data_IF_197239670032
#
_entry.id   IF_197239670032
#
_cell.length_a   1.000
_cell.length_b   1.000
_cell.length_c   1.000
_cell.angle_alpha   90.00
_cell.angle_beta   90.00
_cell.angle_gamma   90.00
#
_symmetry.space_group_name_H-M   'P 1'
#
loop_
_entity.id
_entity.type
_entity.pdbx_description
1 polymer ?
#
# COMPACT_ATOMS: atom_id res chain seq x y z
N UNK A 1 -28.58 -50.43 12.10
CA UNK A 1 -27.71 -50.14 13.50
C UNK A 1 -27.70 -48.71 13.37
N UNK A 2 -28.27 -48.00 13.61
CA UNK A 2 -28.59 -46.62 13.80
C UNK A 2 -28.33 -45.83 15.41
N UNK A 3 -27.85 -44.11 14.69
CA UNK A 3 -27.76 -43.61 15.66
C UNK A 3 -28.34 -42.07 15.58
N UNK A 4 -29.47 -41.68 16.06
CA UNK A 4 -30.36 -41.34 15.79
C UNK A 4 -30.13 -40.22 16.49
N UNK A 5 -29.24 -38.76 16.48
CA UNK A 5 -29.01 -37.82 17.42
C UNK A 5 -30.09 -36.78 17.75
N UNK A 6 -30.76 -37.19 19.07
CA UNK A 6 -32.09 -36.50 19.13
C UNK A 6 -31.37 -35.17 19.16
N UNK A 7 -32.38 -33.82 18.78
CA UNK A 7 -32.23 -32.83 18.84
C UNK A 7 -32.93 -32.16 20.30
N UNK A 8 -32.41 -31.73 21.32
CA UNK A 8 -32.48 -31.17 22.66
C UNK A 8 -33.66 -29.83 22.65
N UNK A 9 -34.56 -29.80 22.83
CA UNK A 9 -35.87 -29.24 22.45
C UNK A 9 -34.99 -28.03 24.20
N UNK A 10 -34.49 -26.65 23.59
CA UNK A 10 -34.28 -25.64 24.24
C UNK A 10 -35.58 -24.98 25.15
N UNK A 11 -35.41 -25.06 26.67
CA UNK A 11 -36.68 -24.74 27.49
C UNK A 11 -37.05 -23.37 26.99
N UNK A 12 -38.14 -22.65 27.03
CA UNK A 12 -38.25 -21.73 26.99
C UNK A 12 -38.32 -20.24 28.38
N UNK A 13 -37.51 -19.43 28.10
CA UNK A 13 -37.09 -18.41 29.37
C UNK A 13 -38.12 -18.30 29.83
N UNK A 14 -37.87 -17.94 31.84
CA UNK A 14 -39.14 -17.55 32.69
C UNK A 14 -39.61 -16.40 32.40
N UNK A 15 -40.62 -15.89 33.09
CA UNK A 15 -41.25 -15.33 32.91
C UNK A 15 -40.56 -14.08 33.21
N UNK A 16 -40.73 -12.69 33.05
CA UNK A 16 -40.03 -11.42 33.77
C UNK A 16 -41.04 -10.95 35.33
N UNK A 17 -40.30 -11.39 36.16
CA UNK A 17 -41.14 -10.87 37.33
C UNK A 17 -41.32 -9.68 37.62
N UNK A 18 -42.14 -8.94 37.50
CA UNK A 18 -42.53 -7.68 37.56
C UNK A 18 -41.60 -6.73 38.86
N UNK A 19 -40.94 -6.08 38.69
CA UNK A 19 -40.23 -4.70 39.77
C UNK A 19 -41.19 -4.30 40.08
N UNK A 20 -41.04 -4.53 42.02
CA UNK A 20 -42.25 -3.46 42.62
C UNK A 20 -41.74 -1.93 41.99
N UNK A 21 -42.81 -0.91 42.19
CA UNK A 21 -42.61 0.50 42.07
C UNK A 21 -41.60 0.70 43.01
N UNK A 22 -40.78 1.84 42.57
CA UNK A 22 -39.69 3.06 43.68
C UNK A 22 -40.67 3.48 44.06
N UNK A 23 -40.77 3.46 45.82
CA UNK A 23 -40.93 5.04 46.09
C UNK A 23 -40.51 6.39 45.47
N UNK A 24 -41.28 6.92 45.89
CA UNK A 24 -41.53 8.26 45.15
C UNK A 24 -41.40 9.31 45.71
N UNK A 25 -39.63 9.49 46.42
CA UNK A 25 -38.47 10.38 46.66
C UNK A 25 -38.89 11.67 46.30
N UNK A 26 -39.68 12.76 45.98
CA UNK A 26 -40.14 14.20 46.48
C UNK A 26 -39.55 14.52 47.39
N UNK A 27 -38.36 14.15 47.79
CA UNK A 27 -37.85 15.34 49.21
C UNK A 27 -37.18 15.84 49.01
N UNK A 28 -36.20 15.43 48.10
CA UNK A 28 -34.57 16.51 48.23
C UNK A 28 -34.22 17.26 46.95
N UNK A 29 -34.94 17.99 46.22
CA UNK A 29 -34.36 18.66 45.42
C UNK A 29 -33.80 20.14 45.16
N UNK A 30 -33.92 20.08 46.72
CA UNK A 30 -33.23 21.74 46.89
C UNK A 30 -32.08 21.96 47.26
N UNK A 31 -31.09 20.60 47.76
CA UNK A 31 -29.89 21.06 48.66
C UNK A 31 -29.33 19.80 47.49
N UNK A 32 -29.50 18.85 46.47
CA UNK A 32 -28.44 18.46 45.43
C UNK A 32 -28.14 19.36 44.53
N UNK A 33 -29.10 20.25 44.28
CA UNK A 33 -28.58 21.50 42.92
C UNK A 33 -27.26 22.09 43.07
N UNK A 34 -27.24 22.37 44.68
CA UNK A 34 -26.07 23.28 44.83
C UNK A 34 -24.78 22.77 45.43
N UNK A 35 -24.78 21.28 45.80
CA UNK A 35 -23.78 20.58 45.88
C UNK A 35 -23.30 19.70 44.07
N UNK A 36 -24.10 19.89 43.47
CA UNK A 36 -23.74 19.52 42.15
C UNK A 36 -23.22 20.78 41.16
N UNK A 37 -24.02 22.21 41.54
CA UNK A 37 -23.09 23.00 40.62
C UNK A 37 -21.75 23.31 41.79
N UNK A 38 -21.68 23.26 42.72
CA UNK A 38 -20.50 23.29 43.41
C UNK A 38 -19.22 22.46 43.00
N UNK A 39 -19.74 21.25 42.56
CA UNK A 39 -18.34 20.08 42.00
C UNK A 39 -18.18 20.30 40.79
N UNK A 40 -19.38 20.51 39.94
CA UNK A 40 -19.36 21.26 38.72
C UNK A 40 -18.65 22.46 38.15
N UNK A 41 -18.53 23.39 39.25
CA UNK A 41 -17.73 24.71 39.19
C UNK A 41 -16.34 24.23 39.80
N UNK A 42 -15.78 23.52 40.72
CA UNK A 42 -14.75 22.61 41.07
C UNK A 42 -13.74 21.96 40.00
N UNK A 43 -14.89 21.86 39.31
CA UNK A 43 -14.52 20.94 37.67
C UNK A 43 -13.68 21.59 36.47
N UNK A 44 -14.29 23.21 36.38
CA UNK A 44 -13.73 24.17 35.80
C UNK A 44 -12.33 24.35 36.63
N UNK A 45 -11.81 23.72 35.73
CA UNK A 45 -9.85 23.48 35.88
C UNK A 45 -9.52 24.84 35.32
N UNK A 46 -8.67 25.65 35.65
CA UNK A 46 -7.80 26.88 35.56
C UNK A 46 -8.27 27.21 33.95
N UNK A 47 -8.34 28.17 33.85
CA UNK A 47 -9.00 28.73 32.29
C UNK A 47 -7.96 28.26 31.25
N UNK A 48 -8.38 27.74 30.42
CA UNK A 48 -7.44 27.61 29.17
C UNK A 48 -6.43 28.83 28.99
N UNK A 49 -5.02 28.96 29.32
CA UNK A 49 -4.31 29.77 28.86
C UNK A 49 -4.36 30.51 27.35
N UNK A 50 -4.81 31.98 27.48
CA UNK A 50 -4.94 32.37 26.29
C UNK A 50 -3.59 31.61 25.10
N UNK A 51 -4.61 31.37 23.77
CA UNK A 51 -3.74 30.78 23.09
C UNK A 51 -2.21 31.85 22.47
N UNK A 52 -1.35 30.93 22.70
CA UNK A 52 0.25 32.15 22.43
C UNK A 52 0.69 32.10 20.74
N UNK A 53 0.66 32.95 20.57
CA UNK A 53 0.56 33.27 18.99
C UNK A 53 1.53 32.00 18.54
N UNK A 54 1.42 31.47 17.80
CA UNK A 54 2.16 30.48 16.95
C UNK A 54 3.34 31.00 16.20
N UNK A 55 4.40 30.54 16.15
CA UNK A 55 5.93 31.51 15.54
C UNK A 55 5.76 30.70 13.69
N UNK A 56 6.02 31.62 12.91
CA UNK A 56 5.90 31.19 11.50
C UNK A 56 6.62 29.83 11.26
N UNK A 57 7.32 28.51 11.89
CA UNK A 57 7.76 27.51 11.56
C UNK A 57 6.77 26.74 11.68
N UNK A 58 5.80 27.05 12.91
CA UNK A 58 4.69 26.05 13.56
C UNK A 58 3.42 26.39 12.69
N UNK A 59 3.26 27.17 11.70
CA UNK A 59 2.34 27.67 10.78
C UNK A 59 2.44 26.49 9.56
N UNK A 60 4.10 27.02 9.17
CA UNK A 60 4.51 26.22 8.23
C UNK A 60 4.66 24.71 7.90
N UNK A 61 4.46 24.39 9.08
CA UNK A 61 4.52 22.73 9.74
C UNK A 61 3.17 22.61 9.51
N UNK A 62 2.29 23.17 10.30
CA UNK A 62 0.42 23.07 10.07
C UNK A 62 -0.09 22.71 8.65
N UNK A 63 0.44 23.81 8.31
CA UNK A 63 0.29 24.01 6.80
C UNK A 63 0.63 23.06 5.50
N UNK A 64 1.82 21.91 5.95
CA UNK A 64 2.55 21.36 5.39
C UNK A 64 2.08 20.01 5.86
N UNK A 65 2.15 19.60 7.21
CA UNK A 65 1.17 18.37 8.35
C UNK A 65 -0.49 18.09 7.19
N UNK A 66 -0.40 19.46 7.31
CA UNK A 66 -2.64 19.22 6.90
C UNK A 66 -2.26 19.13 5.21
N UNK A 67 -1.48 19.57 4.33
CA UNK A 67 -1.73 19.09 2.73
C UNK A 67 -1.77 17.80 3.26
N UNK A 68 -0.28 17.03 3.49
CA UNK A 68 -0.03 15.63 3.23
C UNK A 68 -0.97 14.80 3.65
N UNK A 69 -1.45 15.48 5.31
CA UNK A 69 -2.77 13.93 5.60
C UNK A 69 -4.02 14.20 4.64
N UNK A 70 -4.89 15.20 4.02
CA UNK A 70 -5.79 15.37 2.99
C UNK A 70 -5.04 14.77 1.88
N UNK A 71 -4.15 15.13 0.86
CA UNK A 71 -4.02 13.94 0.31
C UNK A 71 -4.11 12.51 0.62
N UNK A 72 -3.48 11.92 1.96
CA UNK A 72 -3.85 10.61 2.51
C UNK A 72 -4.87 10.37 2.41
N UNK A 73 -5.85 11.33 2.84
CA UNK A 73 -7.28 11.15 3.05
C UNK A 73 -7.93 10.78 1.71
N UNK A 74 -7.61 11.86 0.97
CA UNK A 74 -8.64 11.42 -0.47
C UNK A 74 -7.84 9.84 -0.99
N UNK A 75 -6.87 9.90 -1.15
CA UNK A 75 -6.29 8.66 -1.63
C UNK A 75 -6.99 7.17 -0.78
N UNK A 76 -7.01 7.18 0.79
CA UNK A 76 -8.05 6.54 1.13
C UNK A 76 -9.51 6.67 0.79
N UNK A 77 -10.21 7.85 0.64
CA UNK A 77 -11.25 7.54 -0.11
C UNK A 77 -12.09 7.48 -1.02
N UNK A 78 -10.75 7.38 -2.66
CA UNK A 78 -10.96 7.20 -3.51
C UNK A 78 -10.80 5.51 -3.50
N UNK A 79 -9.62 4.74 -3.05
CA UNK A 79 -9.22 3.18 -2.73
C UNK A 79 -10.84 3.01 -2.20
N UNK A 80 -11.06 3.60 -1.19
CA UNK A 80 -12.56 2.67 -0.51
C UNK A 80 -13.66 2.86 -1.93
N UNK A 81 -13.91 3.89 -2.34
CA UNK A 81 -14.64 4.03 -3.37
C UNK A 81 -14.81 2.74 -3.83
N UNK A 82 -13.17 2.86 -4.82
CA UNK A 82 -13.19 1.28 -5.63
C UNK A 82 -13.44 0.35 -5.62
N UNK A 83 -12.92 0.18 -3.86
CA UNK A 83 -13.52 -1.57 -3.24
C UNK A 83 -14.72 -1.41 -2.81
N UNK A 84 -15.70 -0.24 -2.54
CA UNK A 84 -17.21 -0.43 -2.96
C UNK A 84 -17.87 -0.85 -4.09
N UNK A 85 -17.21 -0.18 -5.56
CA UNK A 85 -17.91 -0.39 -6.98
C UNK A 85 -17.15 -2.21 -7.15
N UNK A 86 -16.22 -2.47 -6.75
CA UNK A 86 -15.66 -4.29 -6.99
C UNK A 86 -16.55 -5.04 -5.77
N UNK A 87 -16.93 -4.50 -4.76
CA UNK A 87 -17.69 -5.20 -3.61
C UNK A 87 -18.59 -5.71 -4.06
N UNK A 88 -19.80 -4.41 -4.76
CA UNK A 88 -20.95 -4.64 -5.40
C UNK A 88 -21.08 -5.50 -6.46
N UNK A 89 -20.10 -4.92 -7.01
CA UNK A 89 -20.01 -6.70 -8.47
C UNK A 89 -19.70 -7.66 -8.21
N UNK A 90 -19.04 -8.02 -6.85
CA UNK A 90 -18.68 -9.40 -6.81
C UNK A 90 -19.91 -10.08 -6.08
N UNK A 91 -20.50 -9.63 -5.37
CA UNK A 91 -21.61 -9.37 -4.78
C UNK A 91 -22.75 -10.05 -5.53
N UNK A 92 -23.04 -8.90 -6.65
CA UNK A 92 -24.23 -9.36 -8.02
C UNK A 92 -23.46 -10.27 -8.39
N UNK A 93 -22.34 -11.11 -8.64
CA UNK A 93 -21.97 -12.34 -8.79
C UNK A 93 -22.14 -13.66 -8.79
N UNK A 94 -22.27 -13.28 -7.10
CA UNK A 94 -22.57 -14.29 -6.34
C UNK A 94 -21.27 -14.84 -5.74
N UNK A 95 -20.13 -14.08 -5.86
CA UNK A 95 -18.85 -14.54 -5.55
C UNK A 95 -18.91 -14.93 -3.69
N UNK A 96 -20.25 -14.39 -3.12
CA UNK A 96 -20.08 -14.30 -1.54
C UNK A 96 -21.22 -15.30 -1.09
N UNK A 97 -22.13 -15.07 -1.71
CA UNK A 97 -22.84 -16.68 -1.61
C UNK A 97 -22.71 -17.75 -0.37
N UNK A 98 -21.52 -18.03 -0.57
CA UNK A 98 -21.03 -19.05 0.51
C UNK A 98 -20.96 -18.81 1.77
N UNK A 99 -21.61 -19.35 2.84
CA UNK A 99 -21.64 -19.02 4.07
C UNK A 99 -19.81 -18.90 4.47
N UNK A 100 -19.07 -17.49 5.17
CA UNK A 100 -17.71 -17.77 5.48
C UNK A 100 -16.88 -17.22 4.32
N UNK A 101 -17.01 -17.24 3.14
CA UNK A 101 -16.16 -16.95 2.17
C UNK A 101 -15.54 -15.28 2.51
N UNK A 102 -16.97 -14.23 2.65
CA UNK A 102 -15.83 -13.03 3.30
C UNK A 102 -15.20 -12.74 4.23
N UNK A 103 -15.63 -13.86 5.32
CA UNK A 103 -14.70 -14.21 6.37
C UNK A 103 -13.78 -14.79 6.29
N UNK A 104 -13.44 -15.51 5.37
CA UNK A 104 -11.90 -16.23 5.08
C UNK A 104 -10.80 -15.53 4.08
N UNK A 105 -11.55 -14.49 3.11
CA UNK A 105 -10.93 -13.56 2.12
C UNK A 105 -10.46 -12.59 3.10
N UNK A 106 -11.31 -11.43 3.67
CA UNK A 106 -10.37 -10.67 5.41
C UNK A 106 -9.97 -10.72 6.03
N UNK A 107 -10.02 -12.40 6.59
CA UNK A 107 -8.67 -12.77 7.54
C UNK A 107 -7.35 -13.12 6.50
N UNK A 108 -7.45 -13.67 5.46
CA UNK A 108 -6.51 -13.93 4.74
C UNK A 108 -5.34 -12.84 4.49
N UNK A 109 -6.82 -11.86 3.77
CA UNK A 109 -6.35 -9.78 3.39
C UNK A 109 -5.50 -9.43 4.52
N UNK A 110 -6.34 -9.77 6.02
CA UNK A 110 -5.83 -9.19 7.12
C UNK A 110 -4.22 -9.85 8.03
N UNK A 111 -4.08 -11.41 7.59
CA UNK A 111 -3.06 -11.95 7.80
C UNK A 111 -1.75 -10.88 6.74
N UNK A 112 -2.04 -10.73 5.40
CA UNK A 112 -1.63 -10.51 4.60
C UNK A 112 -0.50 -8.83 5.04
N UNK A 113 -1.47 -8.56 5.23
CA UNK A 113 -1.59 -6.83 5.60
C UNK A 113 -0.55 -7.14 7.03
N UNK A 114 -0.58 -7.32 7.76
CA UNK A 114 -0.32 -7.59 9.37
C UNK A 114 1.18 -8.06 8.90
N UNK A 115 1.84 -9.26 8.06
CA UNK A 115 2.83 -10.19 7.62
C UNK A 115 3.54 -8.80 6.85
N UNK A 116 3.33 -8.09 5.96
CA UNK A 116 3.79 -7.15 5.74
C UNK A 116 4.26 -5.63 6.47
N UNK A 117 3.51 -5.45 7.00
CA UNK A 117 3.14 -4.32 7.99
C UNK A 117 4.47 -4.42 9.29
N UNK A 118 4.35 -5.86 9.75
CA UNK A 118 5.59 -6.52 10.82
C UNK A 118 6.56 -7.07 10.50
N UNK A 119 6.86 -7.49 9.26
CA UNK A 119 7.98 -7.79 8.85
C UNK A 119 9.58 -7.04 8.97
N UNK A 120 8.92 -5.73 8.64
CA UNK A 120 10.32 -4.83 9.07
C UNK A 120 10.93 -4.63 10.95
N UNK A 121 9.70 -5.29 11.79
CA UNK A 121 9.72 -4.68 12.99
C UNK A 121 10.24 -6.40 13.94
N UNK A 122 9.68 -7.25 12.96
CA UNK A 122 9.78 -8.46 14.06
C UNK A 122 10.12 -9.64 13.01
N UNK A 123 10.69 -10.72 13.07
CA UNK A 123 10.87 -12.00 12.27
C UNK A 123 9.85 -12.81 11.83
N UNK A 124 9.02 -12.30 11.06
CA UNK A 124 7.65 -12.82 10.52
C UNK A 124 7.61 -14.08 10.01
N UNK A 125 8.22 -14.74 10.50
CA UNK A 125 8.86 -16.44 10.44
C UNK A 125 7.15 -16.99 11.18
N UNK A 126 7.11 -16.49 12.42
CA UNK A 126 6.05 -17.23 12.66
C UNK A 126 4.60 -16.75 12.07
N UNK A 127 4.51 -16.13 11.32
CA UNK A 127 3.53 -16.30 10.16
C UNK A 127 3.64 -16.88 8.67
N UNK A 128 4.14 -17.84 8.82
CA UNK A 128 4.42 -18.59 7.40
C UNK A 128 3.59 -19.77 7.90
N UNK A 129 3.37 -20.39 8.95
CA UNK A 129 2.84 -21.46 8.73
C UNK A 129 1.00 -21.45 8.52
N UNK A 130 0.67 -20.11 8.74
CA UNK A 130 -0.88 -19.72 8.48
C UNK A 130 -1.10 -18.89 7.46
N UNK A 131 -0.24 -18.51 6.72
CA UNK A 131 0.05 -18.00 5.24
C UNK A 131 -0.82 -19.00 4.17
N UNK A 132 -1.64 -18.24 3.64
CA UNK A 132 -1.87 -19.15 2.44
C UNK A 132 -1.04 -19.19 1.47
N UNK A 133 -1.18 -20.39 1.20
CA UNK A 133 -0.12 -20.70 -0.08
C UNK A 133 -0.93 -19.98 -1.38
N UNK A 134 -1.89 -19.99 -1.59
CA UNK A 134 -2.53 -19.23 -2.93
C UNK A 134 -3.76 -18.10 -2.26
N UNK A 135 -2.93 -17.06 -2.91
CA UNK A 135 -4.38 -15.73 -3.06
C UNK A 135 -5.56 -15.56 -3.59
N UNK A 136 -6.45 -15.94 -3.51
CA UNK A 136 -7.29 -15.60 -4.48
C UNK A 136 -7.26 -14.02 -5.54
N UNK A 137 -7.91 -13.91 -6.21
CA UNK A 137 -8.04 -13.00 -7.03
C UNK A 137 -8.82 -11.50 -6.17
N UNK A 138 -9.77 -12.23 -5.66
CA UNK A 138 -10.56 -11.41 -4.14
C UNK A 138 -9.97 -10.90 -2.98
N UNK A 139 -8.72 -11.29 -2.94
CA UNK A 139 -8.49 -10.66 -1.79
C UNK A 139 -7.05 -9.98 -2.07
N UNK A 140 -6.50 -9.86 -3.75
CA UNK A 140 -5.73 -8.99 -3.69
C UNK A 140 -6.71 -7.72 -4.84
N UNK A 141 -7.69 -8.16 -5.23
CA UNK A 141 -8.60 -7.22 -6.16
C UNK A 141 -9.02 -6.06 -4.94
N UNK A 142 -10.26 -7.07 -3.97
CA UNK A 142 -10.87 -6.15 -2.87
C UNK A 142 -10.29 -6.08 -1.41
N UNK A 143 -10.10 -7.06 -0.50
CA UNK A 143 -9.73 -7.00 0.90
C UNK A 143 -8.59 -6.23 0.91
N UNK A 144 -7.29 -6.54 0.01
CA UNK A 144 -6.13 -5.64 0.43
C UNK A 144 -5.88 -4.21 -0.18
N UNK A 145 -6.85 -3.77 -1.05
CA UNK A 145 -7.22 -2.21 -0.88
C UNK A 145 -7.84 -1.62 -0.25
N UNK A 146 -9.24 -2.56 0.13
CA UNK A 146 -10.27 -1.66 1.76
C UNK A 146 -9.33 -1.48 3.16
N UNK A 147 -8.57 -2.90 3.42
CA UNK A 147 -7.95 -2.40 4.46
C UNK A 147 -6.92 -1.66 4.22
N UNK A 148 -6.25 -1.09 3.12
CA UNK A 148 -5.17 -0.10 2.79
C UNK A 148 -6.18 1.08 3.01
N UNK A 149 -7.07 1.21 2.20
CA UNK A 149 -8.06 2.26 2.59
C UNK A 149 -7.97 2.59 3.87
N UNK A 150 -8.38 1.98 4.88
CA UNK A 150 -8.99 2.03 6.45
C UNK A 150 -7.37 2.49 6.89
N UNK A 151 -6.40 2.13 6.48
CA UNK A 151 -5.37 2.20 7.13
C UNK A 151 -4.84 3.39 6.98
N UNK A 152 -5.11 3.93 5.40
CA UNK A 152 -4.83 5.60 4.83
C UNK A 152 -5.74 6.41 5.94
N UNK A 153 -6.84 6.37 5.72
CA UNK A 153 -7.65 7.31 6.49
C UNK A 153 -7.71 7.39 7.75
N UNK A 154 -7.35 5.93 8.55
CA UNK A 154 -6.53 6.53 10.02
C UNK A 154 -5.49 7.30 10.31
N UNK A 155 -4.69 6.22 9.52
CA UNK A 155 -3.64 7.65 9.50
C UNK A 155 -3.75 9.25 9.79
N UNK A 156 -4.65 9.24 7.98
CA UNK A 156 -4.87 10.95 8.08
C UNK A 156 -5.88 11.35 9.16
N UNK A 157 -6.82 11.02 9.52
CA UNK A 157 -7.44 11.26 10.43
C UNK A 157 -6.83 11.65 11.93
N UNK A 158 -6.35 10.94 12.38
CA UNK A 158 -5.29 10.74 13.48
C UNK A 158 -4.35 11.95 13.38
N UNK A 159 -3.45 12.01 12.04
CA UNK A 159 -3.16 13.00 11.98
C UNK A 159 -3.13 14.42 11.80
N UNK A 160 -4.25 14.67 11.42
CA UNK A 160 -5.05 15.96 11.35
C UNK A 160 -5.87 15.86 12.93
N UNK A 161 -6.26 15.21 14.02
CA UNK A 161 -7.03 15.24 14.98
C UNK A 161 -5.61 15.63 16.02
N UNK A 162 -4.16 15.28 15.60
CA UNK A 162 -2.96 15.70 16.31
C UNK A 162 -2.97 17.06 16.04
N UNK A 163 -3.09 17.52 14.91
CA UNK A 163 -2.48 19.04 14.27
C UNK A 163 -3.64 20.24 15.47
N UNK A 164 -5.01 19.44 15.23
CA UNK A 164 -6.18 20.59 15.88
C UNK A 164 -5.95 20.62 17.00
N UNK A 165 -5.94 19.42 17.74
CA UNK A 165 -5.85 19.66 19.16
C UNK A 165 -4.64 19.58 20.27
N UNK A 166 -3.54 19.09 19.38
CA UNK A 166 -2.20 19.49 19.75
C UNK A 166 -1.61 18.71 21.51
N UNK A 167 -2.86 17.95 21.76
CA UNK A 167 -2.34 16.78 22.80
C UNK A 167 -1.60 15.54 22.61
N UNK A 168 -0.65 15.71 23.46
CA UNK A 168 0.30 14.44 23.57
C UNK A 168 -0.37 13.17 23.50
N UNK A 169 -1.55 12.82 24.24
CA UNK A 169 -1.94 11.38 23.99
C UNK A 169 -2.38 11.33 23.03
N UNK A 170 -2.63 12.33 22.45
CA UNK A 170 -3.01 11.46 20.80
C UNK A 170 -1.87 11.71 19.56
N UNK A 171 -0.75 12.20 20.08
CA UNK A 171 -0.04 12.53 18.91
C UNK A 171 0.94 10.56 19.33
N UNK A 172 0.81 10.18 20.45
CA UNK A 172 1.52 8.83 20.36
C UNK A 172 1.19 7.49 19.33
N UNK A 173 -0.24 7.84 19.13
CA UNK A 173 -0.97 6.30 18.76
C UNK A 173 -0.58 6.83 17.09
N UNK A 174 -1.06 8.25 17.08
CA UNK A 174 -0.34 8.74 15.63
C UNK A 174 1.12 8.40 15.15
N UNK A 175 1.89 8.83 16.05
CA UNK A 175 3.59 8.49 15.87
C UNK A 175 3.77 6.69 15.37
N UNK A 176 2.95 6.05 16.07
CA UNK A 176 3.30 4.58 16.40
C UNK A 176 2.79 3.88 14.53
N UNK A 177 1.58 4.53 14.31
CA UNK A 177 1.04 4.01 12.45
C UNK A 177 1.65 4.59 11.60
N UNK A 178 2.03 6.05 11.97
CA UNK A 178 2.98 6.72 11.05
C UNK A 178 4.37 6.02 10.80
N UNK A 179 4.13 5.44 11.89
CA UNK A 179 5.88 4.91 11.78
C UNK A 179 6.17 3.45 11.27
N UNK A 180 4.82 2.68 11.10
CA UNK A 180 4.64 1.78 10.73
C UNK A 180 3.80 1.82 9.12
N UNK A 181 3.38 2.57 8.98
CA UNK A 181 3.13 3.05 7.44
C UNK A 181 4.45 3.60 6.92
N UNK A 182 5.24 4.33 7.12
CA UNK A 182 6.64 5.12 6.59
C UNK A 182 8.04 3.95 6.35
N UNK A 183 7.52 3.13 7.27
CA UNK A 183 8.46 2.19 6.72
C UNK A 183 7.96 0.75 6.11
N UNK A 184 6.59 0.46 5.93
CA UNK A 184 6.52 -0.43 5.13
C UNK A 184 6.50 0.56 3.26
N UNK A 185 5.85 1.98 3.77
CA UNK A 185 5.77 2.38 2.26
C UNK A 185 7.59 2.52 1.95
N UNK A 186 8.98 2.58 2.40
CA UNK A 186 9.83 2.63 2.30
C UNK A 186 10.46 1.65 2.02
N UNK A 187 9.98 0.14 2.61
CA UNK A 187 10.25 -1.60 2.10
C UNK A 187 9.73 -1.79 0.80
N UNK A 188 7.99 -1.43 0.64
CA UNK A 188 7.59 -1.23 -0.77
C UNK A 188 8.13 -0.11 -1.95
N UNK A 189 9.05 0.41 -1.73
CA UNK A 189 10.20 1.48 -2.69
C UNK A 189 10.89 0.48 -2.60
N UNK A 190 11.52 -0.31 -2.26
CA UNK A 190 13.30 -1.07 -1.88
C UNK A 190 12.47 -2.23 -3.02
N UNK A 191 11.36 -3.05 -2.64
CA UNK A 191 10.72 -3.70 -3.28
C UNK A 191 10.28 -3.71 -4.93
N UNK A 192 9.78 -2.48 -5.25
CA UNK A 192 9.48 -1.92 -6.67
C UNK A 192 10.49 -1.33 -7.40
N UNK A 193 11.79 -1.38 -6.75
CA UNK A 193 13.26 -0.79 -7.16
C UNK A 193 13.91 -2.30 -7.25
N UNK A 194 14.01 -2.96 -6.69
CA UNK A 194 14.72 -4.58 -7.11
C UNK A 194 13.63 -5.05 -8.24
N UNK A 195 12.38 -5.29 -8.32
CA UNK A 195 11.67 -5.29 -8.93
C UNK A 195 11.59 -4.68 -10.63
N UNK A 196 12.00 -3.56 -10.35
CA UNK A 196 12.24 -2.73 -11.53
C UNK A 196 13.66 -3.11 -12.52
N UNK A 197 14.71 -3.95 -11.46
CA UNK A 197 15.92 -4.55 -12.09
C UNK A 197 15.46 -6.47 -12.51
N UNK A 198 14.25 -6.67 -12.76
CA UNK A 198 13.76 -7.82 -12.97
C UNK A 198 13.50 -7.81 -14.73
N UNK A 199 13.62 -6.96 -15.17
CA UNK A 199 13.40 -7.28 -17.01
C UNK A 199 13.86 -8.66 -17.04
N UNK A 200 15.39 -8.65 -17.19
CA UNK A 200 16.22 -10.08 -17.88
C UNK A 200 15.93 -11.03 -17.11
N UNK A 201 15.36 -12.06 -18.12
CA UNK A 201 14.56 -13.42 -17.44
C UNK A 201 15.50 -14.20 -16.77
N UNK A 202 16.79 -14.19 -16.54
CA UNK A 202 18.17 -14.94 -16.15
C UNK A 202 18.47 -15.42 -17.30
N UNK A 203 19.85 -15.90 -17.60
CA UNK A 203 20.74 -16.57 -18.22
C UNK A 203 20.72 -17.94 -18.27
N UNK A 204 20.41 -18.91 -19.28
CA UNK A 204 19.82 -19.92 -19.11
C UNK A 204 21.60 -20.97 -18.81
N UNK A 205 22.17 -20.83 -17.76
CA UNK A 205 23.69 -21.01 -17.72
C UNK A 205 23.29 -21.79 -16.83
N UNK A 206 23.43 -23.30 -17.32
CA UNK A 206 24.01 -24.49 -16.13
C UNK A 206 23.63 -24.98 -14.70
N UNK A 207 22.87 -23.83 -14.30
CA UNK A 207 22.47 -24.45 -12.55
C UNK A 207 20.91 -24.91 -13.29
N UNK A 208 20.96 -26.15 -12.46
CA UNK A 208 19.82 -27.12 -12.99
C UNK A 208 18.12 -26.90 -12.28
N UNK A 209 18.28 -25.81 -11.40
CA UNK A 209 17.12 -25.10 -11.11
C UNK A 209 16.91 -23.61 -11.32
N UNK A 210 16.44 -23.27 -11.54
CA UNK A 210 15.85 -21.19 -11.75
C UNK A 210 15.93 -20.99 -9.94
N UNK A 211 16.29 -19.64 -9.95
CA UNK A 211 16.27 -19.38 -8.75
C UNK A 211 14.65 -19.07 -7.97
N UNK A 212 14.56 -18.68 -6.88
CA UNK A 212 12.59 -18.50 -6.54
C UNK A 212 12.69 -17.43 -7.46
N UNK A 213 12.98 -15.86 -7.55
CA UNK A 213 12.85 -14.74 -8.25
C UNK A 213 12.27 -14.87 -9.38
N UNK A 214 13.41 -15.71 -10.26
CA UNK A 214 13.40 -16.39 -11.47
C UNK A 214 12.23 -16.66 -12.24
N UNK A 215 12.01 -17.80 -11.14
CA UNK A 215 10.96 -18.57 -11.30
C UNK A 215 9.37 -17.89 -11.43
N UNK A 216 9.28 -16.49 -10.19
CA UNK A 216 8.24 -15.82 -10.83
C UNK A 216 8.10 -15.00 -11.51
N UNK A 217 9.01 -14.40 -12.35
CA UNK A 217 9.62 -13.33 -13.47
C UNK A 217 9.06 -14.35 -14.81
N UNK A 218 9.65 -15.29 -14.73
CA UNK A 218 9.08 -16.42 -15.71
C UNK A 218 7.82 -16.49 -15.57
N UNK A 219 6.74 -16.81 -14.56
CA UNK A 219 5.98 -17.40 -14.47
C UNK A 219 5.08 -15.43 -14.86
N UNK A 220 5.62 -14.60 -14.40
CA UNK A 220 5.02 -13.55 -14.97
C UNK A 220 4.89 -12.82 -16.50
N UNK A 221 6.21 -13.14 -16.93
CA UNK A 221 6.48 -12.89 -18.44
C UNK A 221 5.21 -13.96 -19.52
N UNK A 222 4.56 -15.22 -18.73
CA UNK A 222 4.35 -16.06 -19.39
C UNK A 222 2.93 -15.42 -19.49
N UNK A 223 2.17 -15.69 -18.02
CA UNK A 223 0.92 -15.44 -17.91
C UNK A 223 1.00 -13.39 -18.96
N UNK A 224 1.70 -13.20 -18.61
CA UNK A 224 1.63 -11.45 -19.53
C UNK A 224 1.56 -11.67 -21.00
N UNK A 225 2.49 -12.39 -21.79
CA UNK A 225 2.69 -12.71 -23.00
C UNK A 225 1.17 -13.45 -23.68
N UNK A 226 0.97 -14.45 -22.53
CA UNK A 226 -0.23 -15.42 -22.90
C UNK A 226 -1.85 -13.98 -22.62
N UNK A 227 -2.01 -13.34 -22.33
CA UNK A 227 -3.08 -12.74 -21.52
C UNK A 227 -3.10 -11.32 -23.02
N UNK A 228 -1.50 -11.45 -23.36
CA UNK A 228 -1.43 -10.05 -23.95
C UNK A 228 -1.62 -10.80 -25.89
N UNK A 229 -1.03 -11.70 -26.04
CA UNK A 229 -1.57 -12.74 -27.24
C UNK A 229 -3.25 -13.20 -27.60
N UNK A 230 -3.69 -13.31 -26.39
CA UNK A 230 -5.15 -13.56 -26.23
C UNK A 230 -5.96 -12.23 -26.90
N UNK A 231 -5.84 -11.24 -25.73
CA UNK A 231 -6.01 -9.84 -26.35
C UNK A 231 -5.31 -9.39 -27.68
N UNK A 232 -4.52 -9.47 -28.45
CA UNK A 232 -4.07 -9.31 -29.56
C UNK A 232 -5.13 -10.10 -30.25
N UNK A 233 -5.04 -11.21 -30.29
CA UNK A 233 -6.19 -12.06 -31.43
C UNK A 233 -7.39 -11.70 -31.49
N UNK A 234 -7.89 -11.69 -29.84
CA UNK A 234 -9.67 -11.24 -30.03
C UNK A 234 -10.08 -9.98 -30.39
N UNK A 235 -8.98 -9.00 -30.34
CA UNK A 235 -9.43 -7.59 -30.73
C UNK A 235 -8.79 -7.36 -32.47
N UNK A 236 -8.31 -8.92 -33.07
CA UNK A 236 -7.80 -8.61 -34.03
C UNK A 236 -7.28 -8.25 -35.09
N UNK A 237 -5.95 -7.55 -34.08
CA UNK A 237 -4.99 -6.43 -34.33
C UNK A 237 -3.91 -6.93 -35.24
N UNK A 238 -3.75 -6.12 -35.86
CA UNK A 238 -2.07 -6.41 -37.01
C UNK A 238 -1.31 -5.31 -37.24
N UNK A 239 0.01 -5.71 -37.48
CA UNK A 239 0.93 -4.85 -37.47
C UNK A 239 0.97 -4.21 -39.10
N UNK A 240 0.90 -3.23 -39.28
CA UNK A 240 1.28 -2.49 -40.71
C UNK A 240 2.71 -2.33 -40.33
N UNK A 241 3.47 -2.85 -41.01
CA UNK A 241 4.62 -2.29 -41.71
C UNK A 241 5.07 -0.89 -42.88
N UNK A 242 5.22 -0.22 -42.67
CA UNK A 242 5.31 1.02 -43.27
C UNK A 242 3.87 1.70 -43.74
N UNK A 243 3.97 3.23 -43.56
CA UNK A 243 3.48 3.92 -43.68
C UNK A 243 4.37 4.63 -43.86
N UNK A 244 5.04 5.27 -44.69
CA UNK A 244 6.14 6.24 -44.69
C UNK A 244 7.08 6.23 -43.31
N UNK A 245 7.64 7.95 -42.86
CA UNK A 245 8.55 7.92 -42.22
C UNK A 245 8.06 7.51 -40.09
N UNK A 246 6.92 7.12 -40.08
CA UNK A 246 6.35 6.54 -39.23
C UNK A 246 6.61 5.09 -38.66
N UNK A 247 7.09 4.69 -37.62
CA UNK A 247 7.30 3.25 -37.54
C UNK A 247 6.28 2.64 -37.47
N UNK A 248 6.20 1.38 -37.50
CA UNK A 248 5.35 0.11 -37.63
C UNK A 248 3.75 1.03 -36.60
N UNK A 249 2.86 0.89 -37.37
CA UNK A 249 1.48 1.28 -36.83
C UNK A 249 0.53 -0.06 -36.73
N UNK A 250 0.23 -0.23 -34.98
CA UNK A 250 -1.49 -1.03 -34.68
C UNK A 250 -2.26 -1.18 -34.98
N UNK A 251 -3.14 -2.03 -35.89
CA UNK A 251 -5.05 -1.29 -36.18
C UNK A 251 -5.23 -2.30 -35.69
N UNK A 252 -6.13 -2.29 -34.65
CA UNK A 252 -7.34 -3.38 -34.18
C UNK A 252 -8.58 -2.99 -34.77
N UNK A 253 -9.06 -4.15 -35.27
CA UNK A 253 -10.70 -3.97 -36.03
C UNK A 253 -11.79 -4.30 -35.29
N UNK A 254 -11.52 -4.85 -33.80
CA UNK A 254 -13.07 -4.84 -32.87
C UNK A 254 -13.64 -3.30 -32.57
N UNK A 255 -14.86 -3.61 -32.89
CA UNK A 255 -15.66 -2.40 -32.04
C UNK A 255 -15.57 -2.31 -30.67
N UNK A 256 -14.77 -2.68 -30.00
CA UNK A 256 -14.60 -2.61 -28.13
C UNK A 256 -13.42 -1.59 -28.09
N UNK A 257 -13.59 -1.28 -26.65
CA UNK A 257 -12.82 0.32 -26.10
C UNK A 257 -11.55 -0.65 -25.93
N UNK A 258 -11.68 -2.02 -25.50
CA UNK A 258 -9.82 -2.16 -25.54
C UNK A 258 -9.02 -2.17 -27.10
N UNK A 259 -9.80 -3.28 -28.03
CA UNK A 259 -9.48 -2.73 -29.41
C UNK A 259 -9.02 -0.97 -29.94
N UNK A 260 -9.58 -0.01 -29.08
CA UNK A 260 -9.55 1.25 -29.50
C UNK A 260 -8.10 1.47 -28.65
N UNK A 261 -7.91 0.94 -27.20
CA UNK A 261 -6.91 1.53 -26.60
C UNK A 261 -5.58 0.80 -26.53
N UNK A 262 -5.96 -0.39 -26.84
CA UNK A 262 -4.71 -1.23 -27.00
C UNK A 262 -3.64 -0.97 -28.21
N UNK A 263 -4.21 -0.02 -29.39
CA UNK A 263 -3.07 1.08 -30.38
C UNK A 263 -2.35 1.88 -29.65
N UNK A 264 -3.27 2.73 -28.83
CA UNK A 264 -2.45 3.68 -27.85
C UNK A 264 -1.73 3.61 -26.78
N UNK A 265 -1.98 2.41 -26.57
CA UNK A 265 -0.91 1.75 -25.52
C UNK A 265 0.39 1.76 -25.74
N UNK A 266 0.14 0.27 -27.00
CA UNK A 266 1.11 -0.32 -27.97
C UNK A 266 2.00 1.33 -27.91
N UNK A 267 1.43 2.43 -28.79
CA UNK A 267 2.09 3.32 -29.27
C UNK A 267 2.53 4.22 -28.26
N UNK A 268 2.10 4.85 -27.69
CA UNK A 268 2.38 5.65 -26.47
C UNK A 268 3.14 5.57 -25.16
N UNK A 269 3.43 4.15 -24.78
CA UNK A 269 4.38 3.12 -23.83
C UNK A 269 4.88 2.46 -24.87
N UNK A 270 4.94 1.82 -25.56
CA UNK A 270 5.97 0.20 -25.82
C UNK A 270 6.96 1.01 -26.93
N UNK A 271 7.65 2.53 -27.00
CA UNK A 271 8.06 3.01 -27.75
C UNK A 271 9.86 3.78 -27.04
N UNK A 272 10.56 3.37 -27.65
CA UNK A 272 11.85 3.72 -27.01
C UNK A 272 11.60 5.85 -26.90
N UNK A 273 11.87 6.28 -25.67
CA UNK A 273 11.72 7.65 -25.69
C UNK A 273 12.54 8.62 -26.44
N UNK A 274 13.99 8.12 -26.82
CA UNK A 274 15.39 9.16 -27.44
C UNK A 274 15.71 8.58 -28.26
N UNK A 275 16.39 9.26 -29.03
CA UNK A 275 17.29 8.53 -29.73
C UNK A 275 18.45 8.09 -29.56
N UNK A 276 19.12 8.95 -28.33
CA UNK A 276 19.81 8.27 -27.63
C UNK A 276 20.12 6.89 -26.96
N UNK A 277 18.95 6.72 -26.70
CA UNK A 277 17.97 5.75 -25.44
C UNK A 277 17.71 4.40 -26.07
N UNK A 278 17.54 4.75 -27.56
CA UNK A 278 16.99 4.00 -29.04
C UNK A 278 18.02 2.53 -28.49
N UNK A 279 19.01 2.79 -29.09
CA UNK A 279 19.97 1.82 -29.17
C UNK A 279 20.10 0.39 -27.91
N UNK A 280 20.07 0.68 -27.10
CA UNK A 280 19.74 0.42 -25.63
C UNK A 280 18.66 -0.39 -24.94
N UNK A 281 17.37 0.10 -25.95
CA UNK A 281 16.21 -0.06 -25.77
C UNK A 281 15.77 -1.27 -26.91
N UNK A 282 16.41 -1.09 -27.62
CA UNK A 282 16.16 -1.94 -29.04
C UNK A 282 17.18 -3.47 -28.81
N UNK A 283 18.27 -3.11 -27.99
CA UNK A 283 19.22 -4.45 -27.97
C UNK A 283 18.52 -4.98 -26.46
N UNK A 284 17.71 -4.61 -25.42
CA UNK A 284 16.66 -5.22 -24.61
C UNK A 284 15.39 -5.84 -25.11
N UNK A 285 14.89 -5.23 -26.23
CA UNK A 285 14.12 -6.21 -26.79
C UNK A 285 14.63 -7.36 -27.26
N UNK A 286 15.61 -7.19 -28.29
CA UNK A 286 16.27 -8.25 -28.75
C UNK A 286 16.22 -9.24 -27.87
N UNK A 287 17.14 -9.02 -26.60
CA UNK A 287 17.03 -9.95 -25.36
C UNK A 287 16.15 -10.47 -24.90
N UNK A 288 15.27 -9.87 -24.87
CA UNK A 288 13.33 -10.34 -24.19
C UNK A 288 13.55 -11.51 -25.30
N UNK A 289 12.92 -11.04 -26.76
CA UNK A 289 12.67 -12.26 -27.44
C UNK A 289 13.83 -13.44 -27.64
N UNK A 290 15.04 -13.75 -27.72
CA UNK A 290 16.17 -14.04 -27.49
C UNK A 290 15.91 -15.42 -26.44
N UNK A 291 15.56 -14.45 -25.35
CA UNK A 291 15.78 -15.48 -23.83
C UNK A 291 14.38 -16.33 -24.03
N UNK A 292 12.52 -14.86 -23.93
CA UNK A 292 12.24 -15.71 -24.24
C UNK A 292 11.49 -17.22 -25.16
N UNK A 293 12.27 -17.18 -26.47
CA UNK A 293 12.25 -18.21 -27.07
C UNK A 293 13.19 -19.41 -26.48
N UNK A 294 14.84 -19.32 -25.89
CA UNK A 294 15.66 -20.05 -25.35
C UNK A 294 14.93 -20.83 -23.86
N UNK A 295 14.47 -19.77 -23.26
CA UNK A 295 13.37 -20.47 -21.89
C UNK A 295 11.85 -21.41 -22.70
N UNK A 296 11.96 -21.06 -24.21
CA UNK A 296 10.18 -21.90 -24.34
C UNK A 296 8.65 -21.04 -23.85
N UNK A 297 9.37 -20.10 -23.65
CA UNK A 297 8.31 -18.89 -22.77
C UNK A 297 7.29 -18.63 -23.85
N UNK A 298 7.81 -18.70 -25.28
CA UNK A 298 6.71 -18.69 -26.75
C UNK A 298 6.48 -19.19 -27.26
N UNK A 299 5.87 -19.19 -27.80
CA UNK A 299 5.35 -20.66 -28.91
C UNK A 299 6.21 -20.50 -30.10
N UNK A 300 6.05 -22.33 -30.25
CA UNK A 300 7.77 -22.34 -31.33
C UNK A 300 7.68 -21.86 -32.67
N UNK A 301 6.36 -21.08 -32.92
CA UNK A 301 6.85 -20.31 -34.60
C UNK A 301 6.90 -19.00 -33.93
N UNK A 302 7.45 -17.78 -34.61
CA UNK A 302 7.43 -16.57 -34.33
C UNK A 302 5.99 -16.10 -34.86
N UNK A 303 5.81 -15.36 -33.83
CA UNK A 303 4.11 -14.42 -33.82
C UNK A 303 5.17 -12.84 -34.20
N UNK A 304 4.52 -12.17 -34.77
CA UNK A 304 4.44 -10.55 -34.58
C UNK A 304 4.16 -10.04 -33.44
N UNK A 305 3.28 -10.52 -32.70
CA UNK A 305 2.45 -10.15 -31.28
C UNK A 305 3.67 -10.41 -30.23
N UNK A 306 4.95 -11.15 -30.30
CA UNK A 306 6.12 -11.44 -29.78
C UNK A 306 6.84 -10.53 -29.75
N UNK A 307 7.18 -9.95 -30.97
CA UNK A 307 7.69 -8.16 -31.06
C UNK A 307 7.14 -7.17 -30.00
N UNK A 308 5.93 -7.28 -30.50
CA UNK A 308 5.36 -5.88 -29.58
C UNK A 308 5.25 -6.46 -28.68
N UNK A 309 5.07 -7.90 -27.45
CA UNK A 309 5.07 -7.84 -26.66
C UNK A 309 6.42 -7.49 -25.85
N UNK A 310 7.66 -7.82 -26.46
CA UNK A 310 8.66 -7.73 -25.84
C UNK A 310 9.35 -5.93 -25.81
N UNK A 311 8.42 -5.11 -26.75
CA UNK A 311 8.83 -3.85 -26.47
C UNK A 311 8.13 -3.49 -25.78
N UNK A 312 6.73 -4.02 -25.14
CA UNK A 312 5.58 -3.23 -24.08
C UNK A 312 6.23 -3.52 -22.98
N UNK A 313 7.35 -5.36 -22.20
CA UNK A 313 7.70 -5.72 -21.72
C UNK A 313 9.25 -4.38 -20.98
N UNK A 314 9.82 -4.41 -21.99
CA UNK A 314 11.02 -3.37 -21.93
C UNK A 314 10.64 -2.05 -21.32
N UNK A 315 9.57 -1.71 -22.11
CA UNK A 315 9.01 -0.09 -21.40
C UNK A 315 8.47 -0.36 -20.13
N UNK A 316 7.82 -1.18 -20.45
CA UNK A 316 6.92 -1.39 -18.60
C UNK A 316 8.30 -1.63 -17.49
N UNK A 317 9.35 -1.95 -17.86
CA UNK A 317 10.34 -1.98 -16.73
C UNK A 317 10.79 -0.31 -16.72
N UNK A 318 10.86 0.36 -17.39
CA UNK A 318 11.13 1.46 -18.02
C UNK A 318 10.32 2.72 -17.19
N UNK A 319 9.00 2.61 -17.15
CA UNK A 319 7.91 2.85 -16.24
C UNK A 319 8.29 2.82 -15.08
N UNK A 320 8.75 1.30 -14.72
CA UNK A 320 8.89 0.77 -13.70
C UNK A 320 9.96 1.46 -12.32
N UNK A 321 11.12 1.36 -13.47
CA UNK A 321 12.22 2.17 -12.90
C UNK A 321 12.19 4.01 -12.62
N UNK A 322 11.31 4.63 -13.58
CA UNK A 322 10.72 6.13 -13.54
C UNK A 322 9.63 6.03 -11.90
N UNK A 323 8.67 5.15 -12.42
CA UNK A 323 7.59 5.07 -10.74
C UNK A 323 8.53 4.90 -9.52
N UNK A 324 9.55 3.81 -9.83
CA UNK A 324 10.43 3.88 -8.31
C UNK A 324 11.14 5.18 -7.92
N UNK A 325 11.37 5.96 -8.83
CA UNK A 325 12.28 7.40 -8.52
C UNK A 325 10.70 8.29 -7.84
N UNK A 326 9.55 8.09 -8.80
CA UNK A 326 8.87 9.04 -8.19
C UNK A 326 8.18 8.59 -6.87
N UNK A 327 8.07 7.40 -6.16
CA UNK A 327 7.77 6.89 -5.05
C UNK A 327 8.63 7.07 -3.71
N UNK A 328 10.25 7.24 -3.96
CA UNK A 328 11.27 8.28 -3.16
C UNK A 328 10.70 9.12 -2.71
N UNK A 329 10.38 10.06 -4.04
CA UNK A 329 10.03 11.53 -3.94
C UNK A 329 8.95 11.62 -2.61
N UNK A 330 8.04 11.13 -3.17
CA UNK A 330 6.48 11.18 -2.82
C UNK A 330 6.98 10.29 -0.61
N UNK A 331 7.69 9.36 -1.28
CA UNK A 331 8.21 8.62 0.30
C UNK A 331 8.66 10.37 1.41
N UNK A 332 10.12 10.90 0.77
CA UNK A 332 10.33 12.01 1.69
C UNK A 332 9.28 12.87 2.01
N UNK A 333 8.21 13.61 0.80
CA UNK A 333 7.10 14.14 1.22
C UNK A 333 6.10 13.84 2.08
N UNK A 334 5.93 12.22 2.37
CA UNK A 334 5.38 11.73 3.43
C UNK A 334 6.12 12.40 5.01
N UNK A 335 7.15 11.47 4.67
CA UNK A 335 8.21 11.93 6.41
C UNK A 335 7.88 13.08 6.74
N UNK A 336 8.12 14.35 5.83
CA UNK A 336 7.85 15.26 5.56
C UNK A 336 6.25 15.70 6.64
N UNK A 337 5.68 15.39 6.19
CA UNK A 337 4.29 15.69 6.19
C UNK A 337 4.18 15.47 8.16
N UNK A 338 4.93 14.01 8.22
CA UNK A 338 4.78 13.70 9.36
C UNK A 338 5.60 14.18 10.41
N UNK A 339 6.75 14.37 9.98
CA UNK A 339 7.53 15.32 11.54
C UNK A 339 6.67 16.66 11.33
N UNK A 340 6.45 17.08 10.26
CA UNK A 340 5.47 18.65 10.49
C UNK A 340 4.29 18.02 11.38
N UNK A 341 3.77 17.36 11.52
CA UNK A 341 2.53 16.74 12.81
C UNK A 341 3.18 16.70 13.93
N UNK A 342 4.42 16.11 13.96
CA UNK A 342 5.04 15.58 15.31
C UNK A 342 5.68 17.26 15.76
N UNK A 343 5.97 17.87 15.29
CA UNK A 343 6.21 19.18 15.21
C UNK A 343 5.31 19.88 15.68
N UNK A 344 4.48 19.97 15.65
CA UNK A 344 2.89 20.94 15.80
C UNK A 344 2.54 20.59 17.47
N UNK A 345 2.33 18.87 17.43
CA UNK A 345 1.92 18.70 18.48
C UNK A 345 2.78 18.57 19.50
N UNK A 346 4.20 18.77 19.17
CA UNK A 346 5.40 18.35 19.94
C UNK A 346 5.74 20.34 20.48
N UNK A 347 5.37 21.52 19.26
CA UNK A 347 5.34 22.54 19.89
C UNK A 347 5.46 23.67 21.64
N UNK A 348 3.97 23.46 22.06
CA UNK A 348 4.07 23.74 23.34
C UNK A 348 4.74 23.28 24.06
N UNK A 349 5.23 22.43 24.36
CA UNK A 349 6.32 21.45 25.35
C UNK A 349 7.63 22.00 24.73
N UNK A 350 8.08 22.30 23.78
CA UNK A 350 9.40 22.77 23.19
C UNK A 350 9.52 24.25 23.23
N UNK A 351 7.82 25.18 23.65
CA UNK A 351 8.05 26.60 23.87
C UNK A 351 8.58 27.19 25.24
N UNK A 352 8.37 25.79 26.36
CA UNK A 352 8.77 25.75 27.47
C UNK A 352 10.05 25.73 27.95
N UNK A 353 10.83 24.90 26.85
CA UNK A 353 12.27 24.55 26.96
C UNK A 353 13.16 26.01 26.81
N UNK A 354 14.24 25.66 27.38
CA UNK A 354 15.32 26.95 27.35
C UNK A 354 16.16 26.76 25.96
N UNK A 355 16.32 27.63 24.98
CA UNK A 355 16.51 27.87 23.70
C UNK A 355 17.60 26.61 23.48
N UNK A 356 18.49 26.46 24.23
CA UNK A 356 19.63 25.24 24.04
C UNK A 356 19.01 23.95 23.76
N UNK A 357 18.44 23.60 24.68
CA UNK A 357 17.60 22.59 25.14
C UNK A 357 16.61 22.10 23.93
N UNK A 358 15.67 23.34 22.98
CA UNK A 358 15.03 23.29 22.37
C UNK A 358 16.12 22.86 20.64
N UNK A 359 17.17 23.32 21.10
CA UNK A 359 17.93 22.90 20.00
C UNK A 359 18.58 21.77 19.74
N UNK A 360 18.77 21.27 20.71
CA UNK A 360 19.37 20.04 20.95
C UNK A 360 18.33 19.34 20.50
N UNK A 361 17.56 19.16 21.25
CA UNK A 361 15.95 18.08 20.68
C UNK A 361 16.25 18.09 19.06
N UNK A 362 15.94 19.32 18.79
CA UNK A 362 15.55 19.67 17.17
C UNK A 362 16.64 19.04 16.01
N UNK A 363 18.16 18.72 17.18
CA UNK A 363 19.21 18.64 16.21
C UNK A 363 18.99 17.48 16.20
N UNK A 364 18.79 16.64 17.34
CA UNK A 364 18.84 15.28 17.51
C UNK A 364 17.96 14.66 16.76
N UNK A 365 16.50 15.10 16.57
CA UNK A 365 15.69 15.18 15.86
C UNK A 365 15.62 14.83 14.23
N UNK A 366 16.42 16.26 14.03
CA UNK A 366 16.80 16.55 12.70
C UNK A 366 17.85 15.20 11.88
N UNK A 367 18.62 15.02 13.05
CA UNK A 367 20.26 14.29 12.40
C UNK A 367 19.47 12.61 12.49
N UNK A 368 19.16 12.22 13.72
CA UNK A 368 18.40 10.95 13.47
C UNK A 368 17.43 10.48 12.11
N UNK A 369 16.58 11.96 12.06
CA UNK A 369 15.69 11.17 10.80
C UNK A 369 16.64 11.66 9.57
N UNK A 370 17.36 12.09 9.43
CA UNK A 370 18.24 12.54 7.89
C UNK A 370 19.41 11.01 7.80
N UNK A 371 19.64 10.34 8.95
CA UNK A 371 20.75 9.14 9.40
C UNK A 371 19.74 7.63 8.91
N UNK A 372 18.13 8.30 9.30
CA UNK A 372 17.14 6.99 8.85
C UNK A 372 16.55 7.04 7.45
N UNK A 373 16.63 8.36 7.22
CA UNK A 373 16.09 8.49 5.55
C UNK A 373 17.51 8.26 4.65
N UNK A 374 18.58 8.72 4.91
CA UNK A 374 20.01 8.07 4.30
C UNK A 374 20.31 6.49 4.41
N UNK A 375 19.66 6.01 5.32
CA UNK A 375 20.04 4.31 5.30
C UNK A 375 18.83 3.75 4.84
N UNK A 376 17.81 4.67 4.39
CA UNK A 376 16.60 3.69 3.52
C UNK A 376 16.65 4.36 2.27
N UNK A 377 17.30 5.30 1.70
CA UNK A 377 17.87 5.84 0.21
C UNK A 377 18.97 5.06 0.39
N UNK A 378 20.13 4.90 0.82
CA UNK A 378 21.22 4.27 0.25
C UNK A 378 21.51 2.91 0.27
N UNK A 379 21.07 2.56 0.83
CA UNK A 379 21.45 0.66 1.77
C UNK A 379 20.13 0.03 1.51
N UNK A 380 19.26 -0.39 0.67
CA UNK A 380 17.95 -0.77 0.43
C UNK A 380 18.29 -2.28 0.74
N UNK A 381 19.51 -3.38 0.41
CA UNK A 381 20.16 -4.75 0.75
C UNK A 381 20.47 -4.81 2.01
N UNK A 382 20.63 -3.60 2.89
CA UNK A 382 21.27 -3.33 4.45
C UNK A 382 22.70 -2.62 4.24
N UNK A 383 22.92 -3.05 5.28
CA UNK A 383 24.85 -2.22 5.42
C UNK A 383 26.05 -3.31 4.43
N UNK A 384 26.72 -3.08 3.91
CA UNK A 384 27.42 -3.94 3.25
C UNK A 384 28.32 -4.83 4.10
N UNK A 385 28.14 -4.53 5.44
CA UNK A 385 29.23 -5.89 6.49
C UNK A 385 27.96 -6.58 7.08
N UNK A 386 26.40 -6.73 6.52
CA UNK A 386 25.49 -7.49 7.42
C UNK A 386 25.42 -8.60 6.47
N UNK A 387 26.25 -8.51 4.96
CA UNK A 387 26.45 -10.03 4.44
C UNK A 387 26.98 -11.15 4.85
N UNK A 388 26.55 -11.59 5.68
CA UNK A 388 27.54 -12.65 6.22
C UNK A 388 29.03 -13.52 5.12
N UNK A 389 30.34 -13.78 5.58
CA UNK A 389 30.76 -14.42 4.56
C UNK A 389 30.02 -15.48 4.02
N UNK A 390 30.43 -15.60 2.48
CA UNK A 390 30.26 -16.47 1.52
C UNK A 390 30.45 -17.94 2.19
N UNK A 391 28.82 -17.99 2.58
CA UNK A 391 29.05 -20.07 2.82
C UNK A 391 29.61 -20.72 1.83
N UNK A 392 30.49 -21.21 2.07
CA UNK A 392 31.26 -21.84 1.14
C UNK A 392 30.20 -23.27 0.51
N UNK A 393 29.75 -23.12 -0.72
CA UNK A 393 28.68 -23.87 -1.34
C UNK A 393 29.74 -25.81 -1.43
N UNK A 394 29.02 -26.46 -0.59
CA UNK A 394 30.25 -27.88 -0.49
C UNK A 394 29.53 -28.71 -2.07
#
# INVERSE_FOLDING_TARGET
PGSSTALQAIPPPPPLQAMPPLPDDRGGAAIAGDAAAAAAAARRGPPAPPPQPTGPGARVAHACGTFVHSVLLALGLVLLLHVANIGLALSAQGHWAPPGAAASGSRGALLVLLRNLLVPFVEASFLDPVMPKTLGMDVWGFWVPGLLSLFFLSVASLGLATIRLRRPSRAVPYALLAAVFVVWQAQAAQALVEIATWEDLGSPSGASRPSPPQQVQQHLFKIGHETFTELYSEQRCKITHHVGDAHRLMRCSADTLEAKVMPIVVQELCQGRSDEAQADFDARVAACKDRGRRLRLFASSPLDSDALYCRCWSAGFDALRSFARWVMLVWCGLLLGVLSVLYVASEPKLAQMRARERSEVLCFALVSTALLACRVAVFPDGLPWSKGPPVPEE
#
